data_IF_620086159475
#
_entry.id   IF_620086159475
#
_cell.length_a   1.000
_cell.length_b   1.000
_cell.length_c   1.000
_cell.angle_alpha   90.00
_cell.angle_beta   90.00
_cell.angle_gamma   90.00
#
_symmetry.space_group_name_H-M   'P 1'
#
loop_
_entity.id
_entity.type
_entity.pdbx_description
1 polymer ?
#
# COMPACT_ATOMS: atom_id res chain seq x y z
N UNK A 1 -16.74 -7.25 -22.89
CA UNK A 1 -15.35 -7.12 -22.18
C UNK A 1 -15.84 -5.18 -22.92
N UNK A 2 -15.69 -4.35 -21.33
CA UNK A 2 -15.60 -2.73 -21.42
C UNK A 2 -14.19 -2.43 -21.08
N UNK A 3 -13.57 -1.14 -21.25
CA UNK A 3 -12.30 -0.73 -21.76
C UNK A 3 -12.17 0.33 -20.58
N UNK A 4 -13.29 0.77 -19.89
CA UNK A 4 -14.04 1.93 -19.22
C UNK A 4 -13.14 3.22 -19.53
N UNK A 5 -12.98 3.44 -20.95
CA UNK A 5 -12.76 4.82 -21.54
C UNK A 5 -13.97 5.37 -22.25
N UNK A 6 -15.07 4.74 -22.31
CA UNK A 6 -16.70 4.98 -23.26
C UNK A 6 -15.93 4.65 -24.64
N UNK A 7 -15.08 3.70 -24.86
CA UNK A 7 -14.84 3.01 -26.00
C UNK A 7 -15.82 1.82 -26.31
N UNK A 8 -16.57 1.53 -27.49
CA UNK A 8 -17.28 0.18 -27.67
C UNK A 8 -16.89 -0.84 -26.96
N UNK A 9 -18.57 -1.38 -26.15
CA UNK A 9 -18.11 -2.72 -25.91
C UNK A 9 -17.40 -3.95 -27.15
N UNK A 10 -16.62 -4.70 -26.61
CA UNK A 10 -16.13 -5.86 -27.56
C UNK A 10 -16.62 -7.34 -26.99
N UNK A 11 -17.44 -7.67 -27.70
CA UNK A 11 -18.55 -9.14 -27.77
C UNK A 11 -17.72 -10.01 -28.61
N UNK A 12 -17.82 -11.42 -27.77
CA UNK A 12 -17.95 -12.16 -28.53
C UNK A 12 -16.60 -13.38 -27.85
N UNK A 13 -16.35 -14.72 -28.74
CA UNK A 13 -15.10 -15.44 -27.60
C UNK A 13 -13.45 -15.36 -28.02
N UNK A 14 -12.87 -14.46 -27.53
CA UNK A 14 -11.66 -14.45 -27.77
C UNK A 14 -10.42 -14.80 -26.97
N UNK A 15 -9.41 -15.42 -27.21
CA UNK A 15 -8.34 -15.97 -26.49
C UNK A 15 -7.25 -14.66 -25.65
N UNK A 16 -7.65 -13.32 -26.61
CA UNK A 16 -7.03 -12.47 -26.43
C UNK A 16 -7.25 -11.35 -26.99
N UNK A 17 -7.24 -9.75 -25.86
CA UNK A 17 -7.92 -8.62 -26.28
C UNK A 17 -7.07 -8.01 -26.53
N UNK A 18 -6.43 -6.84 -27.15
CA UNK A 18 -5.73 -6.01 -27.29
C UNK A 18 -6.79 -4.19 -27.11
N UNK A 19 -6.58 -3.04 -25.95
CA UNK A 19 -6.82 -2.16 -26.17
C UNK A 19 -5.77 -1.08 -26.25
N UNK A 20 -5.86 -0.06 -26.34
CA UNK A 20 -5.01 1.23 -26.35
C UNK A 20 -5.60 2.52 -25.93
N UNK A 21 -4.98 3.09 -25.10
CA UNK A 21 -5.69 4.15 -24.56
C UNK A 21 -5.50 5.25 -24.92
N UNK A 22 -5.87 6.12 -25.91
CA UNK A 22 -5.71 7.76 -25.88
C UNK A 22 -5.22 8.47 -24.90
N UNK A 23 -5.08 8.40 -23.57
CA UNK A 23 -5.09 9.43 -22.74
C UNK A 23 -4.46 8.76 -21.74
N UNK A 24 -3.85 9.35 -20.58
CA UNK A 24 -3.32 8.69 -19.13
C UNK A 24 -4.41 8.57 -18.59
N UNK A 25 -4.93 7.74 -17.53
CA UNK A 25 -6.04 8.03 -16.65
C UNK A 25 -5.95 6.41 -15.90
N UNK A 26 -7.02 6.43 -15.12
CA UNK A 26 -7.34 5.09 -14.43
C UNK A 26 -8.92 4.76 -15.21
N UNK A 27 -8.73 3.41 -15.37
CA UNK A 27 -9.51 2.92 -16.35
C UNK A 27 -10.02 1.64 -15.33
N UNK A 28 -11.48 1.55 -15.16
CA UNK A 28 -12.40 0.56 -14.80
C UNK A 28 -12.73 -0.64 -15.80
N UNK A 29 -11.54 -2.00 -16.23
CA UNK A 29 -12.01 -3.00 -17.29
C UNK A 29 -13.04 -3.92 -16.64
N UNK A 30 -13.76 -3.97 -17.20
CA UNK A 30 -14.93 -4.71 -16.87
C UNK A 30 -15.12 -6.17 -17.74
N UNK A 31 -14.72 -7.12 -17.30
CA UNK A 31 -15.01 -8.81 -18.09
C UNK A 31 -16.38 -8.58 -18.11
N UNK A 32 -17.61 -9.30 -18.53
CA UNK A 32 -18.93 -9.91 -18.26
C UNK A 32 -19.22 -11.31 -19.16
N UNK A 33 -19.32 -12.25 -18.86
CA UNK A 33 -19.52 -13.59 -19.17
C UNK A 33 -20.46 -13.66 -19.35
N UNK A 34 -21.50 -14.40 -20.17
CA UNK A 34 -22.77 -14.93 -20.10
C UNK A 34 -22.52 -16.85 -20.40
N UNK A 35 -23.73 -17.01 -19.63
CA UNK A 35 -23.88 -18.78 -19.97
C UNK A 35 -24.49 -18.80 -21.77
N UNK A 36 -24.66 -20.10 -22.53
CA UNK A 36 -24.89 -19.82 -23.59
C UNK A 36 -26.62 -19.73 -24.19
N UNK A 37 -27.57 -20.19 -23.27
CA UNK A 37 -28.92 -19.37 -23.06
C UNK A 37 -28.74 -17.71 -22.34
N UNK A 38 -27.67 -16.99 -22.01
CA UNK A 38 -27.86 -15.65 -21.40
C UNK A 38 -28.76 -15.33 -20.18
N UNK A 39 -28.89 -16.47 -19.09
CA UNK A 39 -29.68 -16.70 -18.32
C UNK A 39 -28.88 -16.42 -16.96
N UNK A 40 -27.59 -16.66 -16.90
CA UNK A 40 -26.67 -16.36 -15.75
C UNK A 40 -25.41 -15.71 -16.98
N UNK A 41 -24.71 -14.55 -16.18
CA UNK A 41 -24.34 -13.61 -16.50
C UNK A 41 -23.14 -13.44 -14.97
N UNK A 42 -22.15 -13.51 -15.23
CA UNK A 42 -21.15 -12.84 -14.71
C UNK A 42 -20.14 -11.54 -14.89
N UNK A 43 -19.86 -11.08 -13.58
CA UNK A 43 -18.68 -9.62 -14.09
C UNK A 43 -18.02 -9.39 -13.17
N UNK A 44 -16.92 -9.42 -13.73
CA UNK A 44 -15.30 -9.03 -12.62
C UNK A 44 -14.44 -7.97 -13.56
N UNK A 45 -14.38 -7.28 -12.58
CA UNK A 45 -14.03 -6.05 -12.76
C UNK A 45 -12.02 -5.67 -12.08
N UNK A 46 -11.19 -5.05 -12.82
CA UNK A 46 -10.71 -4.76 -12.55
C UNK A 46 -9.63 -3.01 -12.84
N UNK A 47 -8.88 -2.51 -11.90
CA UNK A 47 -8.40 -1.02 -12.81
C UNK A 47 -6.90 -1.07 -12.96
N UNK A 48 -6.85 -0.89 -14.24
CA UNK A 48 -5.83 -0.17 -14.37
C UNK A 48 -5.24 0.75 -14.75
N UNK A 49 -4.08 1.48 -13.99
CA UNK A 49 -3.46 2.80 -13.72
C UNK A 49 -2.11 3.03 -14.90
N UNK A 50 -3.20 3.95 -16.07
CA UNK A 50 -2.28 4.20 -17.29
C UNK A 50 -1.51 5.82 -16.70
N UNK A 51 -1.98 6.36 -15.82
CA UNK A 51 -0.88 7.35 -15.19
C UNK A 51 0.49 6.84 -15.18
N UNK A 52 1.31 7.57 -16.33
CA UNK A 52 2.26 7.69 -16.72
C UNK A 52 3.41 7.20 -15.12
N UNK A 53 4.18 6.50 -15.16
CA UNK A 53 5.19 5.43 -14.69
C UNK A 53 5.55 6.23 -13.43
N UNK A 54 5.12 6.47 -12.35
CA UNK A 54 4.89 7.24 -11.11
C UNK A 54 3.26 7.90 -10.47
N UNK A 55 2.91 7.29 -10.50
CA UNK A 55 1.94 7.89 -9.30
C UNK A 55 0.59 6.42 -9.02
N UNK A 56 0.74 5.59 -8.32
CA UNK A 56 -0.41 4.73 -8.29
C UNK A 56 -1.93 5.44 -7.15
N UNK A 57 -2.45 5.21 -7.53
CA UNK A 57 -3.90 5.45 -7.21
C UNK A 57 -3.52 6.20 -5.66
N UNK A 58 -3.76 7.63 -5.44
CA UNK A 58 -3.29 8.35 -4.17
C UNK A 58 -4.76 7.77 -3.31
N UNK A 59 -4.27 6.59 -2.88
CA UNK A 59 -4.57 6.07 -1.73
C UNK A 59 -3.82 6.81 -0.90
N UNK A 60 -4.74 8.24 -0.06
CA UNK A 60 -3.34 8.86 0.79
C UNK A 60 -2.55 8.05 2.08
N UNK A 61 -1.44 7.24 1.06
CA UNK A 61 -1.30 5.93 2.07
C UNK A 61 -0.07 6.80 3.12
N UNK A 62 -0.48 6.05 4.24
CA UNK A 62 0.55 6.38 5.10
C UNK A 62 2.14 5.79 4.84
N UNK A 63 3.22 7.37 4.99
CA UNK A 63 3.92 7.03 4.05
C UNK A 63 4.88 6.90 5.78
N UNK A 64 5.32 5.97 5.47
CA UNK A 64 6.64 5.93 7.06
C UNK A 64 7.86 5.36 6.30
N UNK A 65 8.45 6.28 6.46
CA UNK A 65 9.98 6.38 6.47
C UNK A 65 11.15 5.99 7.18
N UNK A 66 12.04 5.59 7.13
CA UNK A 66 12.76 5.07 8.65
C UNK A 66 14.15 5.23 8.05
N UNK A 67 15.02 6.27 8.87
CA UNK A 67 16.40 6.18 8.59
C UNK A 67 17.26 6.47 9.69
N UNK A 68 18.20 6.06 10.09
CA UNK A 68 18.81 4.97 9.27
C UNK A 68 17.99 3.36 9.20
N UNK A 69 18.50 2.62 8.63
CA UNK A 69 17.67 1.02 8.61
C UNK A 69 18.49 0.15 7.31
N UNK A 70 19.29 -0.75 7.75
CA UNK A 70 19.93 -0.58 9.35
C UNK A 70 20.44 0.41 10.24
N UNK A 71 20.05 0.13 11.76
CA UNK A 71 20.53 1.25 12.70
C UNK A 71 21.13 0.70 13.51
N UNK A 72 22.31 1.40 14.62
CA UNK A 72 22.77 0.81 15.34
C UNK A 72 22.55 1.49 16.95
N UNK A 73 22.13 2.82 16.67
CA UNK A 73 22.06 4.06 18.50
C UNK A 73 20.39 4.05 18.34
N UNK A 74 20.56 4.95 17.22
CA UNK A 74 18.73 5.82 16.82
C UNK A 74 18.34 5.25 16.00
N UNK A 75 17.39 5.72 15.58
CA UNK A 75 16.10 5.72 13.82
C UNK A 75 15.69 6.65 13.71
N UNK A 76 15.68 7.65 12.70
CA UNK A 76 14.26 8.45 12.51
C UNK A 76 13.23 8.05 12.15
N UNK A 77 12.08 8.17 12.26
CA UNK A 77 10.85 7.38 11.71
C UNK A 77 10.30 9.00 11.41
N UNK A 78 9.94 9.38 10.16
CA UNK A 78 8.89 10.15 9.76
C UNK A 78 7.63 9.40 8.74
N UNK A 79 6.04 10.06 8.93
CA UNK A 79 5.10 9.75 8.74
C UNK A 79 4.33 10.66 8.50
N UNK A 80 4.49 10.63 7.09
CA UNK A 80 3.53 11.58 5.94
C UNK A 80 2.01 11.48 5.85
N UNK A 81 0.88 11.83 4.82
CA UNK A 81 -0.17 11.26 4.54
C UNK A 81 -1.21 10.88 5.85
N UNK A 82 -0.81 10.88 7.09
CA UNK A 82 -1.66 10.70 8.36
C UNK A 82 -1.15 11.66 9.81
N UNK A 83 -1.79 11.73 10.80
CA UNK A 83 -1.62 11.77 11.91
C UNK A 83 -1.06 10.87 12.82
N UNK A 84 -0.33 10.66 13.19
CA UNK A 84 0.07 9.27 14.25
C UNK A 84 -0.62 9.85 15.17
N UNK A 85 -1.00 8.44 16.31
CA UNK A 85 -1.50 8.62 17.69
C UNK A 85 -1.04 7.79 18.67
N UNK A 86 -0.08 6.35 17.91
CA UNK A 86 0.75 5.82 18.10
C UNK A 86 1.41 5.15 17.91
N UNK A 87 2.48 4.49 18.49
CA UNK A 87 3.64 4.23 17.87
C UNK A 87 4.22 3.30 18.97
N UNK A 88 4.45 2.10 18.65
CA UNK A 88 4.97 0.61 19.21
C UNK A 88 6.08 -0.17 18.27
N UNK A 89 6.69 -0.80 18.86
CA UNK A 89 7.76 -1.61 18.08
C UNK A 89 7.76 -3.04 18.78
N UNK A 90 7.76 -3.78 18.50
CA UNK A 90 7.77 -5.31 18.96
C UNK A 90 8.96 -5.84 18.26
N UNK A 91 9.62 -7.19 19.12
CA UNK A 91 10.57 -8.22 18.22
C UNK A 91 9.65 -9.08 17.41
N UNK A 92 10.68 -9.80 16.50
CA UNK A 92 9.28 -10.83 15.75
C UNK A 92 8.77 -11.94 16.54
N UNK A 93 8.81 -12.04 17.35
CA UNK A 93 7.77 -12.66 18.40
C UNK A 93 6.67 -12.06 18.84
N UNK A 94 6.80 -10.77 18.61
CA UNK A 94 5.48 -9.93 19.10
C UNK A 94 5.32 -9.13 20.59
N UNK A 95 6.67 -9.43 20.92
CA UNK A 95 7.02 -8.31 22.59
C UNK A 95 7.14 -7.15 22.26
N UNK A 96 6.59 -6.15 22.50
CA UNK A 96 6.46 -5.46 22.57
C UNK A 96 7.49 -4.79 23.77
N UNK A 97 8.81 -4.10 22.76
CA UNK A 97 9.91 -3.37 23.45
C UNK A 97 9.91 -1.96 23.46
N UNK A 98 8.95 -1.47 22.84
CA UNK A 98 9.39 0.48 22.91
C UNK A 98 7.87 0.45 22.35
N UNK A 99 7.44 2.12 23.24
CA UNK A 99 5.68 2.64 22.92
C UNK A 99 6.34 4.08 23.22
N UNK A 100 5.39 4.57 22.68
CA UNK A 100 5.36 6.46 22.80
C UNK A 100 3.85 6.26 21.42
N UNK A 101 3.08 7.26 22.78
CA UNK A 101 1.97 8.22 22.15
C UNK A 101 2.41 9.70 21.78
N UNK A 102 2.70 9.24 20.30
CA UNK A 102 2.82 10.35 19.82
C UNK A 102 2.17 11.34 18.88
N UNK A 103 1.91 12.64 19.17
CA UNK A 103 1.65 14.01 18.46
C UNK A 103 2.68 14.45 17.35
N UNK A 104 3.79 14.54 17.20
CA UNK A 104 4.40 14.21 15.84
C UNK A 104 4.67 13.83 14.85
N UNK A 105 4.59 14.11 14.01
CA UNK A 105 4.90 13.48 12.21
C UNK A 105 6.08 12.42 12.41
N UNK A 106 7.05 13.12 12.85
CA UNK A 106 8.56 12.72 13.06
C UNK A 106 8.92 13.01 14.70
N UNK A 107 9.84 11.71 14.60
CA UNK A 107 10.31 11.24 15.91
C UNK A 107 11.33 10.16 15.53
N UNK A 108 12.08 10.02 16.92
CA UNK A 108 13.08 9.00 16.81
C UNK A 108 12.94 8.03 17.91
N UNK A 109 13.64 7.21 18.19
CA UNK A 109 13.63 5.50 18.67
C UNK A 109 15.09 5.20 18.71
N UNK A 110 15.44 5.11 20.14
CA UNK A 110 16.42 4.51 20.56
C UNK A 110 16.67 3.00 20.75
N UNK A 111 17.84 2.66 19.91
CA UNK A 111 17.62 1.03 19.25
C UNK A 111 18.78 0.22 20.22
N UNK A 112 19.51 1.73 20.77
CA UNK A 112 21.13 1.28 21.52
C UNK A 112 21.19 0.16 22.46
N UNK A 113 19.85 0.06 23.28
CA UNK A 113 19.68 -1.07 24.26
C UNK A 113 19.01 -2.36 23.57
N UNK A 114 18.30 -2.41 22.03
CA UNK A 114 17.77 -3.58 22.05
C UNK A 114 18.75 -4.09 21.35
N UNK A 115 18.95 -5.82 21.52
CA UNK A 115 19.49 -6.57 20.93
C UNK A 115 19.33 -6.47 19.65
N UNK A 116 20.57 -6.86 18.72
CA UNK A 116 20.90 -6.91 17.07
C UNK A 116 19.37 -7.71 16.73
N UNK A 117 18.93 -7.58 15.36
CA UNK A 117 17.90 -8.29 14.63
C UNK A 117 16.78 -7.40 14.01
N UNK A 118 15.56 -8.32 13.49
CA UNK A 118 14.73 -7.46 13.04
C UNK A 118 13.25 -7.17 13.80
N UNK A 119 12.99 -6.45 13.89
CA UNK A 119 11.90 -4.80 14.60
C UNK A 119 10.61 -4.61 13.61
N UNK A 120 9.42 -4.74 14.23
CA UNK A 120 8.46 -4.25 13.71
C UNK A 120 7.65 -3.46 14.32
N UNK A 121 7.76 -1.77 13.74
CA UNK A 121 7.36 -0.76 13.85
C UNK A 121 5.73 -0.67 13.32
N UNK A 122 4.87 -0.83 14.34
CA UNK A 122 3.55 0.08 14.41
C UNK A 122 3.03 1.15 14.42
N UNK A 123 2.51 2.05 13.42
CA UNK A 123 2.23 3.99 13.48
C UNK A 123 1.00 3.35 13.69
N UNK A 124 0.09 3.88 14.67
CA UNK A 124 -1.49 3.99 14.38
C UNK A 124 -1.51 5.10 14.05
N UNK A 125 -2.90 5.10 13.48
CA UNK A 125 -2.98 7.36 12.79
C UNK A 125 -4.34 7.06 12.73
N UNK A 126 -4.21 8.45 12.41
CA UNK A 126 -6.11 8.90 11.90
C UNK A 126 -6.75 8.38 10.66
N UNK A 127 -6.04 7.47 9.99
CA UNK A 127 -6.39 7.34 8.43
C UNK A 127 -6.34 5.40 8.73
N UNK A 128 -5.78 4.90 9.60
CA UNK A 128 -5.64 3.56 9.98
C UNK A 128 -4.39 3.20 10.32
N UNK A 129 -3.51 2.17 10.27
CA UNK A 129 -2.46 1.29 10.80
C UNK A 129 -1.33 1.21 9.91
N UNK A 130 0.26 1.47 9.87
CA UNK A 130 0.76 1.12 9.20
C UNK A 130 1.95 0.85 10.16
N UNK A 131 2.50 -0.41 9.20
CA UNK A 131 3.47 -1.18 9.49
C UNK A 131 5.08 -1.31 8.54
N UNK A 132 5.92 -1.40 9.29
CA UNK A 132 7.41 -1.38 9.00
C UNK A 132 8.63 -1.77 9.86
N UNK A 133 8.92 -2.53 8.58
CA UNK A 133 9.90 -3.27 9.26
C UNK A 133 11.14 -2.16 9.59
N UNK A 134 12.00 -2.41 11.01
CA UNK A 134 13.35 -1.98 11.47
C UNK A 134 14.55 -2.95 11.25
N UNK A 135 15.54 -2.66 11.51
CA UNK A 135 16.91 -3.76 11.05
C UNK A 135 17.35 -2.95 12.03
N UNK A 136 17.99 -3.56 13.22
CA UNK A 136 19.16 -3.20 14.33
C UNK A 136 20.20 -4.35 14.34
N UNK A 137 21.47 -3.03 13.90
CA UNK A 137 22.71 -3.90 13.05
C UNK A 137 23.72 -3.42 14.73
N UNK A 138 24.73 -3.64 14.67
CA UNK A 138 25.73 -3.86 15.64
C UNK A 138 27.21 -3.65 15.10
#
# INVERSE_FOLDING_TARGET
MNFGDGSPFYSGIFDTVSHTYAAAGIYQVCLEISNFAGSCTDKYCFLVNLTSAAHEPDIQAIQVEISPNPTSEQTRVSVQGANPQKVQLFDVFGKMVWENPLFAATFEIETRNLPAGVYWLQVLTDKGMAVRKVVVAR
#
